data_IF_833398896271
#
_entry.id   IF_833398896271
#
_cell.length_a   1.000
_cell.length_b   1.000
_cell.length_c   1.000
_cell.angle_alpha   90.00
_cell.angle_beta   90.00
_cell.angle_gamma   90.00
#
_symmetry.space_group_name_H-M   'P 1'
#
loop_
_entity.id
_entity.type
_entity.pdbx_description
1 polymer ?
#
# COMPACT_ATOMS: atom_id res chain seq x y z
N UNK A 1 -2.48 -4.51 -20.33
CA UNK A 1 -3.57 -5.20 -19.12
C UNK A 1 -4.20 -4.25 -19.08
N UNK A 2 -5.97 -4.35 -19.28
CA UNK A 2 -6.50 -3.11 -19.01
C UNK A 2 -6.44 -2.58 -17.71
N UNK A 3 -6.66 -1.49 -17.31
CA UNK A 3 -5.99 -0.65 -16.01
C UNK A 3 -7.05 -1.00 -15.01
N UNK A 4 -8.33 -1.55 -15.14
CA UNK A 4 -9.43 -2.09 -14.16
C UNK A 4 -8.84 -3.24 -13.58
N UNK A 5 -8.71 -4.00 -14.69
CA UNK A 5 -7.83 -5.38 -14.36
C UNK A 5 -6.83 -5.46 -13.17
N UNK A 6 -6.02 -4.22 -13.75
CA UNK A 6 -4.65 -3.87 -12.71
C UNK A 6 -4.80 -3.64 -11.41
N UNK A 7 -5.86 -2.59 -11.23
CA UNK A 7 -6.15 -1.99 -9.90
C UNK A 7 -6.52 -3.07 -9.04
N UNK A 8 -7.85 -4.39 -9.76
CA UNK A 8 -8.64 -5.16 -9.05
C UNK A 8 -7.65 -6.27 -8.21
N UNK A 9 -6.99 -6.65 -9.04
CA UNK A 9 -5.78 -7.55 -8.70
C UNK A 9 -5.34 -7.24 -6.97
N UNK A 10 -4.61 -6.14 -7.17
CA UNK A 10 -3.54 -5.41 -6.43
C UNK A 10 -5.04 -4.80 -4.83
N UNK A 11 -6.03 -4.44 -5.23
CA UNK A 11 -6.86 -4.09 -4.15
C UNK A 11 -7.14 -5.46 -3.57
N UNK A 12 -7.05 -6.69 -4.33
CA UNK A 12 -7.66 -7.65 -3.47
C UNK A 12 -6.89 -8.41 -2.42
N UNK A 13 -5.50 -8.29 -2.82
CA UNK A 13 -4.98 -8.38 -1.58
C UNK A 13 -4.67 -7.65 0.10
N UNK A 14 -4.98 -6.36 -0.94
CA UNK A 14 -5.52 -5.20 0.28
C UNK A 14 -6.15 -5.50 1.01
N UNK A 15 -7.48 -5.65 0.46
CA UNK A 15 -8.82 -6.61 1.36
C UNK A 15 -8.71 -7.83 1.85
N UNK A 16 -8.27 -8.54 1.34
CA UNK A 16 -7.66 -9.84 1.80
C UNK A 16 -7.11 -9.53 3.50
N UNK A 17 -5.82 -9.23 3.47
CA UNK A 17 -5.15 -8.50 4.75
C UNK A 17 -5.31 -7.49 5.20
N UNK A 18 -6.51 -6.53 4.93
CA UNK A 18 -7.20 -5.61 6.28
C UNK A 18 -7.62 -6.33 7.07
N UNK A 19 -8.50 -7.32 7.29
CA UNK A 19 -8.80 -8.54 8.40
C UNK A 19 -7.71 -8.63 9.31
N UNK A 20 -6.29 -9.45 8.86
CA UNK A 20 -5.30 -9.77 9.38
C UNK A 20 -4.90 -9.01 10.10
N UNK A 21 -4.34 -7.74 9.64
CA UNK A 21 -4.04 -6.49 10.11
C UNK A 21 -4.58 -6.05 11.24
N UNK A 22 -5.73 -5.96 10.84
CA UNK A 22 -6.65 -5.02 12.03
C UNK A 22 -6.58 -6.44 13.43
N UNK A 23 -6.66 -8.01 13.16
CA UNK A 23 -6.51 -8.90 14.27
C UNK A 23 -5.15 -8.86 14.90
N UNK A 24 -4.27 -8.47 13.82
CA UNK A 24 -2.91 -8.59 14.40
C UNK A 24 -2.60 -7.26 15.25
N UNK A 25 -3.27 -5.75 14.94
CA UNK A 25 -3.34 -4.90 15.91
C UNK A 25 -3.72 -4.92 17.46
N UNK A 26 -4.96 -5.76 17.07
CA UNK A 26 -5.95 -6.38 18.69
C UNK A 26 -5.17 -7.20 19.17
N UNK A 27 -4.14 -8.02 18.69
CA UNK A 27 -3.85 -9.07 19.10
C UNK A 27 -2.19 -8.49 19.95
N UNK A 28 -1.91 -7.50 19.17
CA UNK A 28 -0.44 -6.71 19.78
C UNK A 28 -0.57 -5.84 21.15
N UNK A 29 -2.17 -4.81 21.20
CA UNK A 29 -2.96 -4.57 22.04
C UNK A 29 -3.18 -5.29 22.82
N UNK A 30 -3.53 -6.47 23.29
CA UNK A 30 -3.81 -7.29 24.41
C UNK A 30 -2.63 -7.61 24.71
N UNK A 31 -1.63 -8.23 23.88
CA UNK A 31 -0.20 -8.75 24.34
C UNK A 31 0.49 -7.46 24.98
N UNK A 32 0.47 -6.14 24.61
CA UNK A 32 0.80 -5.22 25.77
C UNK A 32 0.33 -4.99 26.93
N UNK A 33 -0.99 -4.95 26.94
CA UNK A 33 -1.78 -4.71 27.88
C UNK A 33 -1.23 -5.71 29.02
N UNK A 34 -1.32 -6.97 28.65
CA UNK A 34 -0.68 -8.08 29.77
C UNK A 34 0.31 -8.53 29.65
N UNK A 35 1.69 -7.78 29.35
CA UNK A 35 3.03 -7.52 29.46
C UNK A 35 3.80 -8.52 28.57
N UNK A 36 3.01 -9.08 27.58
CA UNK A 36 3.39 -10.44 26.88
C UNK A 36 4.28 -10.06 25.77
N UNK A 37 5.10 -9.38 25.55
CA UNK A 37 6.09 -9.55 24.47
C UNK A 37 5.75 -10.71 23.11
N UNK A 38 5.83 -11.72 23.46
CA UNK A 38 5.47 -12.52 22.12
C UNK A 38 4.33 -12.66 21.34
N UNK A 39 3.12 -12.27 22.01
CA UNK A 39 1.90 -11.67 21.63
C UNK A 39 1.97 -10.46 20.86
N UNK A 40 2.65 -9.10 21.74
CA UNK A 40 3.19 -8.31 20.76
C UNK A 40 3.73 -8.64 19.34
N UNK A 41 4.89 -9.04 19.44
CA UNK A 41 5.58 -9.72 18.37
C UNK A 41 5.04 -10.15 17.04
N UNK A 42 3.55 -11.28 17.61
CA UNK A 42 3.09 -12.09 16.42
C UNK A 42 1.35 -10.68 15.66
N UNK A 43 1.04 -10.01 17.15
CA UNK A 43 0.38 -8.95 16.40
C UNK A 43 0.72 -8.09 15.53
N UNK A 44 1.99 -7.78 15.27
CA UNK A 44 2.51 -6.98 14.41
C UNK A 44 3.27 -7.53 13.15
N UNK A 45 3.65 -8.90 13.50
CA UNK A 45 4.06 -9.75 12.13
C UNK A 45 2.33 -10.20 11.41
N UNK A 46 1.55 -10.00 12.12
CA UNK A 46 -0.05 -10.48 11.23
C UNK A 46 -0.45 -8.80 10.48
N UNK A 47 0.44 -7.67 10.86
CA UNK A 47 0.28 -6.41 10.17
C UNK A 47 1.02 -6.47 9.18
N UNK A 48 2.15 -7.05 9.09
CA UNK A 48 3.41 -7.01 8.25
C UNK A 48 2.67 -7.13 6.45
N UNK A 49 2.41 -8.06 6.44
CA UNK A 49 1.58 -8.49 4.57
C UNK A 49 0.69 -6.99 4.18
N UNK A 50 -0.21 -6.65 5.10
CA UNK A 50 -0.75 -5.47 4.41
C UNK A 50 -0.15 -4.30 4.67
N UNK A 51 0.95 -3.64 5.68
CA UNK A 51 1.37 -2.47 5.55
C UNK A 51 2.56 -2.39 4.35
N UNK A 52 3.01 -3.72 3.42
CA UNK A 52 3.67 -4.10 2.89
C UNK A 52 2.97 -3.55 1.15
N UNK A 53 1.88 -4.24 1.39
CA UNK A 53 1.12 -3.82 -0.07
C UNK A 53 0.38 -2.31 -0.07
N UNK A 54 0.37 -1.44 1.10
CA UNK A 54 -0.13 -0.19 1.21
C UNK A 54 1.06 0.72 1.01
N UNK A 55 2.19 0.12 1.10
CA UNK A 55 3.68 0.80 0.68
C UNK A 55 3.54 0.56 -1.17
N UNK A 56 3.52 -0.34 -1.33
CA UNK A 56 3.97 -1.19 -2.59
C UNK A 56 3.04 -0.84 -3.95
N UNK A 57 1.74 -0.21 -3.10
CA UNK A 57 0.86 -0.19 -4.18
C UNK A 57 1.19 1.43 -5.26
N UNK A 58 1.26 2.57 -4.17
CA UNK A 58 1.84 3.65 -4.94
C UNK A 58 3.02 3.54 -5.68
N UNK A 59 3.96 2.67 -5.75
CA UNK A 59 5.17 2.37 -6.16
C UNK A 59 4.76 1.72 -7.54
N UNK A 60 4.30 0.76 -7.41
CA UNK A 60 3.34 0.24 -8.65
C UNK A 60 2.38 1.00 -9.61
N UNK A 61 1.62 1.71 -9.01
CA UNK A 61 0.92 2.87 -9.83
C UNK A 61 1.74 3.71 -10.53
N UNK A 62 2.66 4.61 -9.25
CA UNK A 62 3.66 5.13 -10.07
C UNK A 62 4.42 4.53 -11.43
N UNK A 63 4.90 3.69 -11.26
CA UNK A 63 5.62 2.47 -12.19
C UNK A 63 4.57 2.74 -13.85
N UNK A 64 3.45 2.11 -13.25
CA UNK A 64 2.46 2.33 -14.15
C UNK A 64 1.99 3.42 -14.88
N UNK A 65 2.08 4.79 -14.67
CA UNK A 65 1.90 6.16 -15.15
C UNK A 65 3.03 6.59 -15.03
N UNK A 66 4.17 5.84 -15.11
CA UNK A 66 5.34 6.89 -15.54
C UNK A 66 5.83 6.49 -17.18
N UNK A 67 5.83 8.05 -17.16
CA UNK A 67 6.59 7.72 -18.68
C UNK A 67 7.38 8.46 -19.44
N UNK A 68 8.54 8.03 -19.19
CA UNK A 68 9.91 8.10 -19.21
C UNK A 68 11.17 6.99 -19.35
N UNK A 69 12.13 7.17 -19.28
CA UNK A 69 13.46 6.21 -20.09
C UNK A 69 13.97 5.59 -18.62
N UNK A 70 13.71 6.43 -17.67
CA UNK A 70 14.58 5.81 -16.72
C UNK A 70 13.75 5.08 -15.38
N UNK A 71 12.96 4.52 -15.52
CA UNK A 71 11.51 3.88 -14.56
C UNK A 71 12.27 3.56 -13.54
N UNK A 72 13.10 2.38 -13.80
CA UNK A 72 13.58 1.92 -12.84
C UNK A 72 14.20 2.55 -11.49
N UNK A 73 15.15 3.52 -11.81
CA UNK A 73 16.11 3.95 -11.10
C UNK A 73 14.78 5.35 -10.48
N UNK A 74 14.16 6.13 -10.87
CA UNK A 74 13.00 6.79 -10.45
C UNK A 74 12.09 6.04 -9.18
N UNK A 75 11.71 4.50 -9.80
CA UNK A 75 11.34 3.72 -8.67
C UNK A 75 11.95 3.46 -7.73
N UNK A 76 13.69 3.05 -7.89
CA UNK A 76 14.10 2.60 -6.62
C UNK A 76 14.38 4.11 -5.53
N UNK A 77 14.51 5.41 -6.53
CA UNK A 77 14.21 6.50 -5.27
C UNK A 77 12.99 6.89 -4.52
N UNK A 78 11.76 6.22 -5.11
CA UNK A 78 10.50 6.34 -4.53
C UNK A 78 10.51 5.46 -3.26
N UNK A 79 11.40 4.81 -3.44
CA UNK A 79 11.68 3.51 -2.30
C UNK A 79 12.81 4.06 -1.16
N UNK A 80 13.59 4.26 -1.56
CA UNK A 80 14.71 5.33 -0.80
C UNK A 80 14.40 6.76 0.10
N UNK A 81 13.19 7.25 -0.96
CA UNK A 81 12.68 8.63 -0.35
C UNK A 81 12.05 8.01 0.65
N UNK A 82 11.94 8.40 1.67
CA UNK A 82 11.86 7.39 2.90
C UNK A 82 10.89 7.93 4.41
N UNK A 83 10.44 8.98 3.80
CA UNK A 83 9.32 9.98 4.62
C UNK A 83 8.28 9.86 4.50
N UNK A 84 7.71 8.65 4.45
CA UNK A 84 6.76 7.61 4.22
C UNK A 84 5.39 8.50 4.05
N UNK A 85 5.56 10.43 4.26
CA UNK A 85 4.22 10.92 4.13
C UNK A 85 4.11 11.14 3.16
N UNK A 86 5.14 10.95 1.84
CA UNK A 86 4.91 11.24 0.58
C UNK A 86 4.24 10.16 -0.22
N UNK A 87 4.40 8.71 0.48
CA UNK A 87 3.48 7.75 -0.06
C UNK A 87 2.01 8.04 0.37
N UNK A 88 1.61 8.39 1.58
CA UNK A 88 0.47 8.85 2.43
C UNK A 88 -0.21 9.90 1.23
N UNK A 89 0.45 11.07 0.97
CA UNK A 89 -0.25 11.77 0.16
C UNK A 89 0.33 11.62 -0.99
N UNK A 90 0.53 10.35 -1.59
CA UNK A 90 0.51 10.16 -2.83
C UNK A 90 -1.07 9.51 -3.19
N UNK A 91 -1.10 8.49 -2.42
CA UNK A 91 -2.25 7.86 -2.01
C UNK A 91 -3.64 8.57 -2.12
N UNK A 92 -3.76 9.38 -1.41
CA UNK A 92 -5.22 10.32 -1.90
C UNK A 92 -5.08 11.28 -2.62
N UNK A 93 -3.76 11.41 -3.51
CA UNK A 93 -4.13 12.43 -4.60
C UNK A 93 -3.90 11.59 -5.86
N UNK A 94 -3.48 10.50 -5.64
CA UNK A 94 -2.97 9.87 -7.08
C UNK A 94 -3.96 8.62 -7.13
N UNK A 95 -3.59 7.39 -6.58
CA UNK A 95 -3.90 6.50 -6.60
C UNK A 95 -5.84 5.82 -6.05
N UNK A 96 -5.93 6.73 -5.35
CA UNK A 96 -7.43 6.68 -4.48
C UNK A 96 -8.64 7.46 -5.81
N UNK A 97 -8.12 8.54 -6.18
CA UNK A 97 -9.00 8.96 -7.62
C UNK A 97 -8.94 8.22 -8.93
N UNK A 98 -7.95 7.80 -8.99
CA UNK A 98 -7.83 6.86 -10.52
C UNK A 98 -8.87 5.68 -10.43
N UNK A 99 -8.52 5.41 -8.94
CA UNK A 99 -9.69 3.80 -8.66
C UNK A 99 -10.64 4.47 -9.37
N UNK A 100 -11.58 5.73 -8.61
CA UNK A 100 -12.86 6.15 -8.61
C UNK A 100 -12.89 6.99 -9.99
N UNK A 101 -12.37 6.66 -11.14
CA UNK A 101 -12.43 7.39 -12.56
C UNK A 101 -12.34 8.75 -12.20
N UNK A 102 -12.02 9.46 -11.05
CA UNK A 102 -12.06 10.44 -10.71
C UNK A 102 -10.94 11.26 -10.81
N UNK A 103 -9.70 10.57 -10.95
CA UNK A 103 -8.22 11.32 -10.98
C UNK A 103 -8.03 11.81 -12.61
N UNK A 104 -6.68 12.26 -12.39
CA UNK A 104 -6.18 13.56 -13.29
C UNK A 104 -6.07 12.31 -14.75
N UNK A 105 -6.32 11.17 -14.92
CA UNK A 105 -5.93 10.47 -15.83
C UNK A 105 -6.99 9.42 -16.01
N UNK A 106 -8.16 10.01 -15.76
CA UNK A 106 -10.00 9.14 -16.16
C UNK A 106 -9.56 8.53 -17.58
N UNK A 107 -9.12 9.68 -18.48
CA UNK A 107 -9.61 9.83 -19.84
C UNK A 107 -8.35 9.67 -20.99
N UNK A 108 -7.49 9.38 -20.06
CA UNK A 108 -5.97 8.95 -21.21
C UNK A 108 -6.47 7.11 -21.15
N UNK A 109 -6.29 7.02 -22.42
CA UNK A 109 -6.47 5.12 -22.27
C UNK A 109 -4.98 4.46 -22.43
#
# INVERSE_FOLDING_TARGET
MKRDKWFEAKWRYLRRFGPLAIAGLVVAVIGFAISAQWLVAIGFLLTVPWFLWVVLIPIYHWKDRYIGERTTLWGALLVIETSGWMKIVYWFRHVLPDRKRAGRYANVD
#
